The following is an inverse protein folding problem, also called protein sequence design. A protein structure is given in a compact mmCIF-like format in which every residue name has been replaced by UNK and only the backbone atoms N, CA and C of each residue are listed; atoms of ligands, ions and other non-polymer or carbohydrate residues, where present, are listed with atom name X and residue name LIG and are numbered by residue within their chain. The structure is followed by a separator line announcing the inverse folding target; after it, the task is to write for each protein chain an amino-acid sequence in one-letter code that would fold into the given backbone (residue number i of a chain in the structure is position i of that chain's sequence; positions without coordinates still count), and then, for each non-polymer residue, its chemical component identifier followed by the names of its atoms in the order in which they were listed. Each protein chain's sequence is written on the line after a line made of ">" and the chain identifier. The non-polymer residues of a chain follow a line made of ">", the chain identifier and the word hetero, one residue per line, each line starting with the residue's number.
data_IF_795637320280
#
_entry.id   IF_795637320280
#
_cell.length_a   1.000
_cell.length_b   1.000
_cell.length_c   1.000
_cell.angle_alpha   90.00
_cell.angle_beta   90.00
_cell.angle_gamma   90.00
#
_symmetry.space_group_name_H-M   'P 1'
#
loop_
_entity.id
_entity.type
_entity.pdbx_description
1 polymer ?
#
# COMPACT_ATOMS: atom_id res chain seq x y z
N UNK A 1 -7.17 14.76 2.16
CA UNK A 1 -6.96 14.59 3.68
C UNK A 1 -5.39 15.28 3.99
N UNK A 2 -5.40 16.28 4.50
CA UNK A 2 -4.03 16.81 5.42
C UNK A 2 -3.34 15.71 6.15
N UNK A 3 -4.32 14.40 6.91
CA UNK A 3 -3.69 13.43 7.38
C UNK A 3 -2.79 12.39 6.48
N UNK A 4 -3.50 12.15 4.88
CA UNK A 4 -2.73 11.48 4.38
C UNK A 4 -1.26 12.26 3.39
N UNK A 5 -1.34 13.29 3.66
CA UNK A 5 0.18 14.28 3.07
C UNK A 5 1.11 14.44 4.55
N UNK A 6 0.86 14.08 5.08
CA UNK A 6 1.55 13.97 6.45
C UNK A 6 2.52 12.78 6.45
N UNK A 7 1.30 11.39 6.36
CA UNK A 7 1.41 10.16 6.51
C UNK A 7 2.33 10.04 5.10
N UNK A 8 2.48 10.48 3.34
CA UNK A 8 3.60 10.40 2.69
C UNK A 8 4.81 11.36 2.89
N UNK A 9 4.75 12.52 3.53
CA UNK A 9 5.46 12.89 4.31
C UNK A 9 6.46 12.29 4.37
N UNK A 10 5.79 11.74 5.89
CA UNK A 10 6.84 10.40 6.68
C UNK A 10 7.16 9.38 5.79
N UNK A 11 6.68 9.15 5.06
CA UNK A 11 7.31 7.93 4.18
C UNK A 11 8.32 8.16 3.24
N UNK A 12 8.14 9.67 2.75
CA UNK A 12 9.48 10.07 1.54
C UNK A 12 10.09 10.56 2.52
N UNK A 13 10.29 11.35 3.38
CA UNK A 13 11.61 11.74 4.39
C UNK A 13 11.86 10.88 5.60
N UNK A 14 11.35 9.77 5.24
CA UNK A 14 12.08 8.85 6.89
C UNK A 14 11.65 7.55 6.67
N UNK A 15 13.12 6.74 5.71
CA UNK A 15 13.58 5.62 5.64
C UNK A 15 11.81 5.00 5.49
N UNK A 16 11.61 3.93 3.92
CA UNK A 16 11.23 2.99 3.53
C UNK A 16 11.87 2.10 4.64
N UNK A 17 11.48 1.08 5.14
CA UNK A 17 12.32 -0.01 5.33
C UNK A 17 12.23 -1.33 4.51
N UNK A 18 13.13 -0.73 3.73
CA UNK A 18 13.44 -1.84 2.80
C UNK A 18 13.64 -3.43 3.58
N UNK A 19 12.60 -4.29 3.58
CA UNK A 19 12.49 -5.38 3.90
C UNK A 19 13.89 -6.63 3.44
N UNK A 20 14.34 -6.24 2.57
CA UNK A 20 15.76 -6.64 2.16
C UNK A 20 16.87 -6.45 3.01
N UNK A 21 17.00 -5.14 3.23
CA UNK A 21 18.17 -4.28 3.96
C UNK A 21 18.44 -4.25 5.55
N UNK A 22 17.11 -4.12 5.98
CA UNK A 22 17.25 -3.89 7.40
C UNK A 22 16.59 -5.21 8.90
N UNK A 23 17.87 -6.37 8.49
CA UNK A 23 17.54 -7.67 9.00
C UNK A 23 17.58 -7.45 10.85
N UNK A 24 17.22 -6.13 11.48
CA UNK A 24 18.36 -6.05 12.19
C UNK A 24 17.26 -5.66 14.03
N UNK A 25 16.00 -4.72 13.80
CA UNK A 25 15.16 -4.82 14.84
C UNK A 25 13.45 -4.90 14.78
N UNK A 26 13.32 -5.73 15.09
CA UNK A 26 11.40 -6.40 15.50
C UNK A 26 10.94 -6.99 13.91
N UNK A 27 10.77 -7.98 14.03
CA UNK A 27 9.71 -8.52 14.96
C UNK A 27 8.18 -8.46 14.31
N UNK A 28 7.67 -9.09 13.51
CA UNK A 28 7.45 -10.54 13.30
C UNK A 28 6.33 -10.90 12.72
N UNK A 29 6.46 -10.94 10.99
CA UNK A 29 6.01 -11.75 10.27
C UNK A 29 6.65 -11.61 9.08
N UNK A 30 8.03 -12.97 9.02
CA UNK A 30 8.22 -13.05 7.51
C UNK A 30 6.58 -13.55 7.00
N UNK A 31 6.82 -13.56 5.57
CA UNK A 31 5.92 -14.42 4.89
C UNK A 31 4.26 -13.07 4.64
N UNK A 32 4.00 -12.80 2.83
CA UNK A 32 4.58 -13.66 1.42
C UNK A 32 4.84 -12.83 0.45
N UNK A 33 5.59 -12.84 -0.32
CA UNK A 33 6.27 -11.91 -1.76
C UNK A 33 5.20 -10.95 -2.06
N UNK A 34 4.71 -10.46 -1.86
CA UNK A 34 3.60 -9.18 -2.16
C UNK A 34 3.89 -7.78 -1.69
N UNK A 35 4.57 -7.66 -0.34
CA UNK A 35 4.96 -6.54 0.21
C UNK A 35 6.58 -5.88 -0.70
N UNK A 36 6.42 -5.14 -0.75
CA UNK A 36 7.86 -4.29 -1.36
C UNK A 36 8.59 -3.65 0.00
N UNK A 37 7.33 -2.85 0.29
CA UNK A 37 8.02 -2.19 2.19
C UNK A 37 6.74 -2.10 2.76
N UNK A 38 7.26 -1.91 4.27
CA UNK A 38 6.02 -1.78 5.25
C UNK A 38 6.14 -0.87 6.42
N UNK A 39 5.28 0.06 6.96
CA UNK A 39 5.95 0.99 8.18
C UNK A 39 4.57 0.77 9.34
N UNK A 40 4.94 -0.24 10.22
CA UNK A 40 3.63 -0.06 11.18
C UNK A 40 3.51 1.38 11.49
N UNK A 41 2.29 1.48 11.79
CA UNK A 41 1.44 2.87 12.86
C UNK A 41 1.15 2.73 13.95
N UNK A 42 0.85 3.35 14.58
CA UNK A 42 0.54 3.18 16.32
C UNK A 42 -1.00 2.28 16.37
N UNK A 43 -0.72 1.14 17.19
CA UNK A 43 -2.00 0.31 17.04
C UNK A 43 -2.24 -0.78 15.86
N UNK A 44 -3.47 -1.49 15.14
CA UNK A 44 -3.39 -2.48 14.56
C UNK A 44 -2.83 -1.81 12.66
N UNK A 45 -2.44 -0.72 12.83
CA UNK A 45 -2.68 0.09 11.46
C UNK A 45 -1.47 -0.02 10.50
N UNK A 46 -1.03 -0.56 9.55
CA UNK A 46 0.25 -0.33 8.85
C UNK A 46 0.14 0.63 7.44
N UNK A 47 1.19 0.69 7.03
CA UNK A 47 1.64 1.15 5.92
C UNK A 47 2.04 0.26 5.23
N UNK A 48 1.87 -0.14 3.82
CA UNK A 48 2.49 -1.10 2.89
C UNK A 48 2.60 -0.63 1.59
N UNK A 49 3.65 -0.96 0.88
CA UNK A 49 3.92 -0.82 -0.70
C UNK A 49 3.78 -2.49 -1.26
N UNK A 50 2.82 -2.39 -2.14
CA UNK A 50 2.49 -3.61 -3.20
C UNK A 50 2.90 -3.69 -4.56
N UNK A 51 3.00 -4.35 -5.35
CA UNK A 51 2.16 -4.31 -6.76
C UNK A 51 1.06 -4.59 -7.11
N UNK A 52 0.25 -4.56 -7.62
CA UNK A 52 -1.38 -4.15 -8.19
C UNK A 52 -1.25 -5.66 -8.06
N UNK A 53 -2.67 -5.68 -7.74
CA UNK A 53 -3.08 -7.58 -7.70
C UNK A 53 -3.66 -7.90 -8.92
N UNK A 54 -3.42 -9.04 -9.40
CA UNK A 54 -3.84 -9.22 -11.03
C UNK A 54 -5.12 -9.07 -11.09
N UNK A 55 -6.21 -9.42 -10.25
CA UNK A 55 -7.50 -9.37 -10.06
C UNK A 55 -8.25 -7.62 -10.01
N UNK A 56 -7.17 -6.13 -9.65
CA UNK A 56 -7.78 -5.31 -9.47
C UNK A 56 -6.93 -4.54 -11.11
N UNK A 57 -6.07 -5.28 -11.45
CA UNK A 57 -5.49 -4.88 -12.62
C UNK A 57 -6.59 -4.26 -13.98
N UNK A 58 -6.62 -3.10 -13.90
CA UNK A 58 -7.22 -2.64 -15.25
C UNK A 58 -8.79 -1.71 -14.57
N UNK A 59 -8.75 -1.71 -13.04
CA UNK A 59 -9.87 -1.89 -12.91
C UNK A 59 -9.70 -0.36 -11.54
N UNK A 60 -10.48 0.77 -11.66
CA UNK A 60 -10.73 1.86 -10.83
C UNK A 60 -10.11 1.51 -9.52
N UNK A 61 -10.01 2.18 -8.55
CA UNK A 61 -10.52 2.05 -7.03
C UNK A 61 -12.03 1.93 -6.50
N UNK A 62 -12.63 2.88 -7.17
CA UNK A 62 -14.03 2.49 -6.88
C UNK A 62 -14.59 1.13 -7.09
N UNK A 63 -14.12 0.89 -8.76
CA UNK A 63 -14.46 -0.43 -9.17
C UNK A 63 -14.65 -1.71 -8.38
N UNK A 64 -12.93 -1.63 -7.86
CA UNK A 64 -12.77 -2.80 -7.18
C UNK A 64 -13.29 -2.78 -5.75
N UNK A 65 -13.74 -1.35 -5.23
CA UNK A 65 -14.36 -1.22 -3.82
C UNK A 65 -13.53 -1.31 -2.82
N UNK A 66 -11.72 -1.30 -2.78
CA UNK A 66 -11.11 -1.57 -2.10
C UNK A 66 -11.24 -0.69 -0.16
N UNK A 67 -11.77 0.00 -0.29
CA UNK A 67 -12.46 0.69 0.66
C UNK A 67 -13.62 -0.12 1.62
N UNK A 68 -14.92 -0.03 1.08
CA UNK A 68 -15.98 -0.78 1.48
C UNK A 68 -15.82 -2.31 1.29
N UNK A 69 -14.80 -2.86 0.48
CA UNK A 69 -14.94 -4.51 0.62
C UNK A 69 -14.09 -5.26 1.40
N UNK A 70 -12.75 -4.66 1.57
CA UNK A 70 -11.88 -4.79 2.76
C UNK A 70 -11.28 -4.05 3.81
N UNK A 71 -11.97 -2.58 3.85
CA UNK A 71 -11.69 -1.45 4.58
C UNK A 71 -10.06 -0.94 4.74
N UNK A 72 -9.73 -0.72 3.47
CA UNK A 72 -8.00 -0.59 2.58
C UNK A 72 -8.26 1.05 2.13
N UNK A 73 -7.41 1.60 2.70
CA UNK A 73 -7.39 2.73 1.77
C UNK A 73 -6.42 2.96 1.21
N UNK A 74 -6.29 3.24 -0.20
CA UNK A 74 -5.04 3.63 -1.31
C UNK A 74 -5.16 4.69 -1.10
N UNK A 75 -3.60 4.89 -0.46
CA UNK A 75 -2.95 6.14 -0.43
C UNK A 75 -2.75 7.06 -1.55
N UNK A 76 -2.12 5.93 -2.37
CA UNK A 76 -1.62 6.78 -4.01
C UNK A 76 -1.02 5.58 -4.34
N UNK A 77 -0.28 5.67 -6.07
CA UNK A 77 0.57 4.91 -6.88
C UNK A 77 1.55 5.15 -7.19
N UNK A 78 2.57 4.61 -7.98
CA UNK A 78 3.44 4.69 -8.66
C UNK A 78 3.56 3.97 -9.92
N UNK A 79 3.50 4.81 -11.06
CA UNK A 79 3.31 3.31 -11.88
C UNK A 79 5.56 3.78 -12.11
N UNK A 80 5.40 3.05 -12.92
CA UNK A 80 7.30 2.86 -13.64
C UNK A 80 7.23 4.35 -14.43
N UNK A 81 8.82 4.99 -13.78
CA UNK A 81 9.15 6.26 -14.49
C UNK A 81 8.06 7.32 -14.34
N UNK A 82 6.99 7.35 -13.72
CA UNK A 82 5.89 8.42 -13.34
C UNK A 82 6.05 8.86 -12.62
N UNK A 83 5.75 10.07 -12.18
CA UNK A 83 5.40 10.99 -10.98
C UNK A 83 4.02 10.17 -10.11
N UNK A 84 4.34 10.29 -8.77
CA UNK A 84 3.34 9.82 -7.63
C UNK A 84 1.86 10.43 -7.99
N UNK A 85 0.92 9.37 -7.73
CA UNK A 85 -0.75 9.88 -8.31
C UNK A 85 -1.36 9.22 -6.84
N UNK A 86 -1.80 10.29 -6.55
CA UNK A 86 -3.04 10.37 -4.83
C UNK A 86 -3.92 9.26 -5.45
N UNK A 87 -4.49 8.44 -3.91
CA UNK A 87 -5.78 8.07 -4.70
C UNK A 87 -6.56 8.66 -4.90
N UNK A 88 -7.77 8.63 -5.71
CA UNK A 88 -8.37 8.84 -5.93
C UNK A 88 -9.57 8.05 -6.44
N UNK A 89 -10.97 8.21 -6.67
CA UNK A 89 -12.33 6.63 -7.16
C UNK A 89 -11.94 6.47 -8.41
N UNK A 90 -11.40 7.28 -9.02
CA UNK A 90 -11.46 6.89 -10.64
C UNK A 90 -9.95 6.49 -10.95
N UNK A 91 -8.96 6.47 -9.79
CA UNK A 91 -7.71 6.17 -10.55
C UNK A 91 -6.98 4.54 -11.08
N UNK A 92 -7.27 4.48 -12.16
CA UNK A 92 -6.39 3.32 -12.47
C UNK A 92 -5.41 2.46 -11.77
N UNK A 93 -5.68 1.56 -11.51
CA UNK A 93 -4.79 0.25 -11.37
C UNK A 93 -4.10 -0.28 -12.47
N UNK A 94 -3.01 -0.59 -12.88
CA UNK A 94 -2.37 -1.06 -13.67
C UNK A 94 -1.21 -2.17 -13.20
N UNK A 95 -1.10 -3.05 -14.19
CA UNK A 95 0.15 -4.28 -14.00
C UNK A 95 1.14 -3.11 -13.55
N UNK A 96 1.87 -3.77 -12.67
CA UNK A 96 3.35 -3.51 -12.34
C UNK A 96 3.88 -2.14 -11.30
N UNK A 97 1.81 -2.01 -11.59
CA UNK A 97 2.13 -0.07 -10.49
C UNK A 97 2.56 -0.82 -9.16
N UNK A 98 2.80 0.14 -8.34
CA UNK A 98 3.32 0.23 -7.02
C UNK A 98 2.00 0.68 -6.18
N UNK A 99 1.28 -0.04 -5.54
CA UNK A 99 0.43 0.78 -4.59
C UNK A 99 0.67 1.00 -3.08
N UNK A 100 0.45 2.01 -2.48
CA UNK A 100 0.91 2.80 -1.42
C UNK A 100 -1.09 2.54 -0.02
N UNK A 101 -0.81 1.08 0.37
CA UNK A 101 -2.05 0.69 1.11
C UNK A 101 -2.22 1.25 2.57
N UNK A 102 -3.06 1.53 3.07
CA UNK A 102 -3.03 2.09 4.39
C UNK A 102 -4.49 1.45 5.16
N UNK A 103 -4.25 0.46 6.36
CA UNK A 103 -5.65 -0.51 6.91
C UNK A 103 -5.10 -1.43 8.13
N UNK A 104 -5.48 -2.42 8.32
CA UNK A 104 -4.97 -3.33 9.03
C UNK A 104 -4.28 -4.27 8.55
N UNK A 105 -3.62 -5.22 9.20
CA UNK A 105 -2.47 -6.02 8.23
C UNK A 105 -3.46 -7.16 8.06
N UNK A 106 -4.51 -7.81 8.16
CA UNK A 106 -5.81 -8.82 7.78
C UNK A 106 -6.11 -8.57 6.61
N UNK A 107 -6.72 -7.20 6.48
CA UNK A 107 -7.57 -6.41 5.66
C UNK A 107 -6.83 -6.07 4.34
N UNK A 108 -5.32 -5.66 4.29
CA UNK A 108 -4.60 -5.94 3.49
C UNK A 108 -4.15 -6.68 2.58
N UNK A 109 -4.31 -7.76 3.89
CA UNK A 109 -3.83 -9.09 3.34
C UNK A 109 -4.69 -10.04 2.08
N UNK A 110 -6.44 -9.61 3.27
CA UNK A 110 -7.11 -10.35 2.36
C UNK A 110 -7.60 -9.72 0.83
N UNK A 111 -6.83 -7.81 0.87
CA UNK A 111 -7.20 -7.23 -0.58
C UNK A 111 -6.24 -7.60 -1.20
N UNK A 112 -4.75 -8.22 -1.28
CA UNK A 112 -4.05 -8.50 -1.96
C UNK A 112 -3.91 -10.18 -2.49
N UNK A 113 -4.77 -11.08 -1.53
CA UNK A 113 -5.56 -12.49 -2.09
C UNK A 113 -6.52 -12.08 -3.10
N UNK A 114 -7.54 -11.27 -3.18
CA UNK A 114 -8.61 -11.00 -4.15
C UNK A 114 -10.02 -11.54 -3.13
#
# INVERSE_FOLDING_TARGET
>A
SQEHARILQRIGARHIINAETDAGKRVGHLVAGNYLDYIEIDGPYTVVKVHTPLYAVGRSIEDVQVHDKYGVTVVGLKAPGKEFQYGSKELVMHRNDELILMGKQDQIDHFIQG
#
